data_IF_365122689437
#
_entry.id   IF_365122689437
#
_cell.length_a   1.000
_cell.length_b   1.000
_cell.length_c   1.000
_cell.angle_alpha   90.00
_cell.angle_beta   90.00
_cell.angle_gamma   90.00
#
_symmetry.space_group_name_H-M   'P 1'
#
loop_
_entity.id
_entity.type
_entity.pdbx_description
1 polymer ?
#
# COMPACT_ATOMS: atom_id res chain seq x y z
N UNK A 1 -10.15 23.32 -4.44
CA UNK A 1 -8.93 22.59 -3.90
C UNK A 1 -8.14 22.68 -2.63
N UNK A 2 -8.06 23.57 -2.09
CA UNK A 2 -7.24 23.84 -0.81
C UNK A 2 -7.73 23.23 0.53
N UNK A 3 -9.05 23.28 0.34
CA UNK A 3 -10.10 22.62 1.66
C UNK A 3 -9.91 21.17 1.38
N UNK A 4 -9.58 20.53 0.16
CA UNK A 4 -9.32 18.70 0.32
C UNK A 4 -8.84 18.35 1.10
N UNK A 5 -7.24 18.67 0.69
CA UNK A 5 -6.46 18.09 1.31
C UNK A 5 -6.06 17.98 2.91
N UNK A 6 -6.54 19.54 3.08
CA UNK A 6 -6.89 19.68 4.65
C UNK A 6 -7.60 18.88 5.33
N UNK A 7 -8.99 18.22 4.92
CA UNK A 7 -9.67 17.34 5.28
C UNK A 7 -9.61 15.94 5.19
N UNK A 8 -8.60 15.71 4.05
CA UNK A 8 -8.21 14.68 4.48
C UNK A 8 -7.15 14.03 5.01
N UNK A 9 -6.86 15.04 5.41
CA UNK A 9 -5.51 14.99 6.50
C UNK A 9 -5.77 15.55 7.67
N UNK A 10 -7.08 15.80 8.20
CA UNK A 10 -8.34 16.01 8.78
C UNK A 10 -8.68 14.21 9.39
N UNK A 11 -9.19 13.79 8.22
CA UNK A 11 -9.70 12.50 8.16
C UNK A 11 -8.20 11.46 8.18
N UNK A 12 -7.22 11.26 8.49
CA UNK A 12 -6.63 10.65 8.66
C UNK A 12 -5.96 10.63 10.16
N UNK A 13 -6.04 11.83 10.81
CA UNK A 13 -5.82 11.86 11.95
C UNK A 13 -6.85 11.36 12.80
N UNK A 14 -7.82 11.65 12.31
CA UNK A 14 -9.03 10.59 13.08
C UNK A 14 -9.28 9.28 13.31
N UNK A 15 -8.71 8.80 11.96
CA UNK A 15 -8.34 7.07 12.14
C UNK A 15 -7.40 6.75 12.57
N UNK A 16 -6.05 7.80 12.70
CA UNK A 16 -4.97 7.37 13.39
C UNK A 16 -5.70 7.44 15.45
N UNK A 17 -6.21 7.84 15.45
CA UNK A 17 -6.66 7.98 16.60
C UNK A 17 -7.92 7.13 17.37
N UNK A 18 -8.57 6.75 16.30
CA UNK A 18 -9.34 5.49 16.50
C UNK A 18 -8.47 4.10 16.40
N UNK A 19 -8.12 4.07 15.86
CA UNK A 19 -6.91 2.85 16.07
C UNK A 19 -6.07 2.84 17.24
N UNK A 20 -5.39 4.23 17.62
CA UNK A 20 -4.95 4.28 18.90
C UNK A 20 -5.67 3.97 19.81
N UNK A 21 -7.02 3.50 20.04
CA UNK A 21 -7.95 3.34 21.09
C UNK A 21 -7.38 1.94 21.16
N UNK A 22 -7.51 0.74 20.23
CA UNK A 22 -7.12 -0.74 20.66
C UNK A 22 -5.54 -0.78 20.46
N UNK A 23 -4.81 -0.08 20.65
CA UNK A 23 -3.36 -0.10 21.23
C UNK A 23 -2.48 -1.35 20.37
N UNK A 24 -2.98 -2.48 21.31
CA UNK A 24 -2.90 -3.67 21.00
C UNK A 24 -2.79 -4.57 20.23
N UNK A 25 -4.18 -4.14 19.32
CA UNK A 25 -4.38 -4.90 18.57
C UNK A 25 -3.72 -4.63 17.24
N UNK A 26 -3.62 -3.40 17.02
CA UNK A 26 -3.43 -2.32 16.32
C UNK A 26 -1.06 -2.60 16.03
N UNK A 27 -0.97 -2.62 17.48
CA UNK A 27 0.45 -3.31 17.53
C UNK A 27 0.60 -4.60 16.94
N UNK A 28 0.04 -5.84 16.98
CA UNK A 28 -0.25 -6.86 16.80
C UNK A 28 -0.74 -6.75 14.99
N UNK A 29 -1.31 -5.93 14.84
CA UNK A 29 -1.80 -5.72 13.47
C UNK A 29 -0.17 -5.89 12.44
N UNK A 30 0.61 -4.78 12.95
CA UNK A 30 1.71 -4.43 12.63
C UNK A 30 2.84 -5.97 12.27
N UNK A 31 2.72 -5.96 13.67
CA UNK A 31 3.64 -7.25 13.38
C UNK A 31 3.62 -8.34 13.13
N UNK A 32 2.37 -8.98 12.66
CA UNK A 32 1.78 -9.83 11.94
C UNK A 32 2.03 -9.44 10.46
N UNK A 33 2.04 -8.61 9.74
CA UNK A 33 2.40 -8.01 8.83
C UNK A 33 3.84 -8.06 8.81
N UNK A 34 4.54 -7.62 9.74
CA UNK A 34 5.85 -7.79 9.28
C UNK A 34 6.36 -9.14 9.18
N UNK A 35 5.89 -9.95 9.79
CA UNK A 35 6.09 -11.80 10.08
C UNK A 35 6.00 -11.91 7.96
N UNK A 36 4.40 -11.80 8.23
CA UNK A 36 4.12 -12.05 6.69
C UNK A 36 4.84 -11.85 5.48
N UNK A 37 4.81 -9.91 5.46
CA UNK A 37 6.30 -9.56 4.87
C UNK A 37 7.44 -9.79 4.68
N UNK A 38 7.87 -9.93 5.65
CA UNK A 38 9.13 -10.15 6.58
C UNK A 38 9.42 -11.80 5.61
N UNK A 39 8.80 -13.15 6.17
CA UNK A 39 8.70 -14.24 5.60
C UNK A 39 8.87 -14.08 4.04
N UNK A 40 8.07 -13.70 3.71
CA UNK A 40 8.39 -13.76 1.79
C UNK A 40 9.72 -12.99 1.23
N UNK A 41 10.21 -11.80 2.15
CA UNK A 41 10.89 -11.63 1.87
C UNK A 41 12.13 -12.46 1.98
N UNK A 42 12.79 -12.67 3.05
CA UNK A 42 13.72 -14.06 3.65
C UNK A 42 13.73 -14.94 2.93
N UNK A 43 12.33 -15.53 2.52
CA UNK A 43 12.50 -16.70 1.41
C UNK A 43 13.23 -16.04 0.06
N UNK A 44 12.64 -15.37 -0.17
CA UNK A 44 13.58 -14.73 -1.48
C UNK A 44 14.51 -14.01 -1.18
N UNK A 45 15.41 -13.46 -0.65
CA UNK A 45 16.90 -13.80 0.13
C UNK A 45 17.40 -14.86 -0.17
N UNK A 46 17.34 -16.02 0.71
CA UNK A 46 17.86 -16.82 0.92
C UNK A 46 17.87 -17.53 -0.18
N UNK A 47 17.15 -17.98 -1.13
CA UNK A 47 17.05 -18.43 -2.55
C UNK A 47 18.19 -17.79 -3.33
N UNK A 48 17.90 -16.69 -3.68
CA UNK A 48 18.80 -16.06 -4.48
C UNK A 48 20.61 -16.17 -3.87
N UNK A 49 20.50 -15.61 -2.51
CA UNK A 49 21.72 -16.13 -2.09
C UNK A 49 22.00 -17.26 -1.84
N UNK A 50 21.81 -18.83 -2.27
CA UNK A 50 21.78 -19.88 -2.57
C UNK A 50 21.74 -20.26 -3.51
N UNK A 51 21.39 -19.01 -4.72
CA UNK A 51 21.78 -19.63 -6.45
C UNK A 51 22.88 -18.77 -6.53
N UNK A 52 23.41 -17.74 -6.05
CA UNK A 52 24.33 -16.64 -5.86
C UNK A 52 23.47 -15.65 -6.61
N UNK A 53 22.86 -16.07 -7.90
CA UNK A 53 22.37 -14.96 -8.80
C UNK A 53 21.16 -15.21 -9.06
N UNK A 54 19.82 -14.69 -9.75
CA UNK A 54 18.55 -15.09 -10.27
C UNK A 54 18.57 -14.22 -11.20
N UNK A 55 18.66 -14.37 -12.54
CA UNK A 55 18.79 -13.85 -13.45
C UNK A 55 19.34 -12.84 -13.36
N UNK A 56 20.29 -12.97 -13.61
CA UNK A 56 22.00 -11.89 -13.17
C UNK A 56 22.02 -10.67 -12.26
N UNK A 57 20.96 -10.80 -11.39
CA UNK A 57 20.75 -9.93 -10.23
C UNK A 57 21.01 -11.04 -8.49
N UNK A 58 21.98 -10.25 -7.65
CA UNK A 58 22.40 -10.59 -6.47
C UNK A 58 21.21 -10.64 -5.53
N UNK A 59 21.29 -11.31 -4.55
CA UNK A 59 20.15 -10.91 -2.93
C UNK A 59 20.12 -9.53 -2.71
N UNK A 60 20.65 -8.77 -2.74
CA UNK A 60 20.75 -7.48 -2.19
C UNK A 60 19.98 -6.20 -3.35
N UNK A 61 20.24 -6.02 -4.46
CA UNK A 61 19.18 -6.25 -6.09
C UNK A 61 17.82 -6.79 -5.62
N UNK A 62 17.95 -7.96 -5.36
CA UNK A 62 16.64 -8.35 -5.32
C UNK A 62 15.54 -7.99 -4.10
N UNK A 63 16.53 -7.75 -2.94
CA UNK A 63 16.13 -6.95 -1.97
C UNK A 63 15.59 -5.04 -2.26
N UNK A 64 16.70 -4.60 -2.71
CA UNK A 64 15.94 -3.37 -3.57
C UNK A 64 14.63 -3.48 -4.33
N UNK A 65 14.72 -4.51 -5.48
CA UNK A 65 13.79 -4.70 -6.37
C UNK A 65 12.35 -4.97 -5.32
N UNK A 66 12.36 -5.91 -4.20
CA UNK A 66 11.29 -6.05 -3.93
C UNK A 66 10.92 -5.15 -2.88
N UNK A 67 11.45 -4.40 -1.93
CA UNK A 67 11.24 -3.14 -0.95
C UNK A 67 10.98 -1.98 -2.49
N UNK A 68 11.03 -1.39 -3.31
CA UNK A 68 10.44 -0.50 -4.36
C UNK A 68 8.96 -1.10 -4.41
N UNK A 69 9.46 -2.28 -5.01
CA UNK A 69 7.66 -3.29 -5.28
C UNK A 69 7.02 -2.99 -4.00
N UNK A 70 7.25 -3.31 -3.32
CA UNK A 70 6.80 -3.10 -1.88
C UNK A 70 6.05 -1.79 -1.33
N UNK A 71 6.82 -1.06 -1.05
CA UNK A 71 6.81 0.66 -1.11
C UNK A 71 5.53 1.16 -2.15
N UNK A 72 6.02 0.96 -3.44
CA UNK A 72 4.57 1.49 -3.94
C UNK A 72 3.35 1.28 -3.71
N UNK A 73 3.22 -0.19 -3.50
CA UNK A 73 2.07 -1.14 -3.06
C UNK A 73 1.43 -0.77 -2.00
N UNK A 74 2.16 0.12 -1.06
CA UNK A 74 1.95 0.02 0.47
C UNK A 74 1.19 1.40 0.23
N UNK A 75 1.59 2.13 -0.17
CA UNK A 75 1.41 3.75 -0.64
C UNK A 75 0.32 3.76 -1.98
N UNK A 76 -0.44 3.42 -2.91
CA UNK A 76 -1.26 2.95 -3.64
C UNK A 76 -2.61 1.73 -2.79
N UNK A 77 -2.22 1.11 -2.19
CA UNK A 77 -3.11 0.23 -1.52
C UNK A 77 -3.25 0.71 -0.41
N UNK A 78 -2.46 2.08 0.73
CA UNK A 78 -2.69 3.04 1.48
C UNK A 78 -4.52 3.64 1.28
N UNK A 79 -4.34 4.11 0.38
CA UNK A 79 -5.37 4.83 -0.59
C UNK A 79 -7.23 4.21 -0.82
N UNK A 80 -6.51 3.12 -1.84
CA UNK A 80 -7.46 2.01 -2.85
C UNK A 80 -7.58 0.78 -1.94
N UNK A 81 -6.84 0.48 -1.46
CA UNK A 81 -7.42 -1.02 -0.98
C UNK A 81 -8.28 -1.19 0.03
N UNK A 82 -9.08 -0.67 0.84
CA UNK A 82 -10.06 -0.39 1.46
C UNK A 82 -11.50 -0.17 1.27
N UNK A 83 -11.42 0.92 -0.07
CA UNK A 83 -12.53 1.39 -0.99
C UNK A 83 -13.01 0.01 -1.70
N UNK A 84 -11.72 -0.52 -2.63
CA UNK A 84 -11.93 -1.31 -3.83
C UNK A 84 -12.37 -2.39 -3.16
N UNK A 85 -12.61 -3.39 -2.00
CA UNK A 85 -12.23 -4.31 -1.68
C UNK A 85 -13.16 -4.46 -0.71
N UNK A 86 -13.81 -3.50 -0.48
CA UNK A 86 -15.45 -3.16 0.40
C UNK A 86 -16.35 -2.54 -0.68
N UNK A 87 -16.08 -2.59 -1.60
CA UNK A 87 -17.43 -1.89 -2.48
C UNK A 87 -18.26 -2.77 -2.37
N UNK A 88 -18.16 -4.45 -2.47
CA UNK A 88 -18.84 -5.36 -3.03
C UNK A 88 -19.84 -5.38 -1.54
N UNK A 89 -19.38 -5.48 -0.67
CA UNK A 89 -20.21 -5.10 0.68
C UNK A 89 -21.21 -3.89 1.04
N UNK A 90 -20.41 -2.94 0.45
CA UNK A 90 -21.56 -1.63 0.54
C UNK A 90 -22.65 -1.98 -0.48
N UNK A 91 -22.24 -2.10 -1.92
CA UNK A 91 -23.60 -2.51 -2.59
C UNK A 91 -24.46 -3.53 -2.37
N UNK A 92 -23.92 -4.12 -1.85
CA UNK A 92 -24.63 -5.68 -1.25
C UNK A 92 -25.82 -5.31 -0.03
N UNK A 93 -25.37 -4.10 0.81
CA UNK A 93 -25.93 -4.12 2.16
C UNK A 93 -26.84 -2.43 1.67
N UNK A 94 -26.67 -2.02 0.58
CA UNK A 94 -27.04 -0.54 0.28
C UNK A 94 -26.47 0.89 0.74
N UNK A 95 -25.12 0.62 1.48
CA UNK A 95 -24.60 1.58 2.04
C UNK A 95 -23.84 2.47 1.01
N UNK A 96 -23.73 1.69 -0.27
CA UNK A 96 -23.32 2.55 -1.47
C UNK A 96 -24.24 3.42 -2.04
N UNK A 97 -25.46 3.27 -2.03
CA UNK A 97 -26.30 3.76 -2.38
C UNK A 97 -26.76 5.46 -2.20
N UNK A 98 -26.23 5.30 -0.03
CA UNK A 98 -26.14 6.56 0.22
C UNK A 98 -24.89 7.38 -0.14
N UNK A 99 -23.66 6.98 -0.70
CA UNK A 99 -22.98 7.43 -1.00
C UNK A 99 -23.13 8.06 -2.52
N UNK A 100 -23.80 7.36 -3.54
CA UNK A 100 -23.76 8.28 -4.73
C UNK A 100 -25.39 9.15 -4.42
N UNK A 101 -25.58 9.47 -3.35
CA UNK A 101 -26.59 10.69 -3.16
C UNK A 101 -26.25 11.74 -2.50
N UNK A 102 -24.57 11.79 -2.21
CA UNK A 102 -24.31 12.67 -1.80
C UNK A 102 -23.18 13.96 -2.54
N UNK A 103 -23.83 15.07 -2.28
CA UNK A 103 -22.98 15.67 -3.25
C UNK A 103 -21.26 16.20 -3.66
N UNK A 104 -20.65 14.64 -3.83
CA UNK A 104 -19.39 15.28 -4.09
C UNK A 104 -19.22 13.40 -4.82
N UNK A 105 -18.07 13.70 -5.84
CA UNK A 105 -17.47 12.26 -6.64
C UNK A 105 -17.33 11.14 -5.54
N UNK A 106 -17.96 10.02 -6.14
CA UNK A 106 -18.17 8.97 -4.91
C UNK A 106 -16.68 8.48 -4.44
N UNK A 107 -15.65 8.10 -6.00
CA UNK A 107 -14.69 7.61 -5.13
C UNK A 107 -13.82 8.69 -4.54
N UNK A 108 -14.05 9.44 -4.56
CA UNK A 108 -13.38 10.71 -4.11
C UNK A 108 -13.98 10.68 -1.91
N UNK A 109 -14.96 10.53 -2.13
CA UNK A 109 -15.53 10.40 -0.81
C UNK A 109 -15.08 8.59 0.06
N UNK A 110 -15.39 7.87 -0.89
CA UNK A 110 -14.70 6.45 -0.24
C UNK A 110 -13.22 6.48 -0.12
N UNK A 111 -12.48 7.29 -0.86
CA UNK A 111 -11.27 7.17 -0.40
C UNK A 111 -10.54 8.61 0.77
N UNK A 112 -11.38 8.97 1.37
CA UNK A 112 -11.40 9.89 2.30
C UNK A 112 -11.37 9.25 3.88
N UNK A 113 -12.55 8.24 3.63
CA UNK A 113 -13.31 7.35 4.47
C UNK A 113 -12.89 5.91 4.22
N UNK A 114 -12.00 5.96 3.32
CA UNK A 114 -11.11 4.51 3.39
C UNK A 114 -9.34 4.26 3.88
N UNK A 115 -9.01 5.40 4.10
CA UNK A 115 -7.64 5.65 4.31
C UNK A 115 -7.02 4.40 5.32
N UNK A 116 -6.38 3.29 5.59
CA UNK A 116 -6.02 2.11 5.83
C UNK A 116 -4.67 2.67 6.50
N UNK A 117 -4.63 3.05 7.84
CA UNK A 117 -3.20 3.54 8.24
C UNK A 117 -2.28 1.42 8.94
N UNK A 118 -2.78 0.63 8.08
CA UNK A 118 -2.06 -0.53 8.45
C UNK A 118 -0.95 -0.51 7.56
N UNK A 119 -0.81 -0.02 6.36
CA UNK A 119 -0.01 -0.11 5.20
C UNK A 119 0.93 0.97 5.36
N UNK A 120 1.41 1.57 6.75
CA UNK A 120 2.35 2.24 7.50
C UNK A 120 3.09 0.89 7.91
N UNK A 121 2.84 -0.10 7.90
CA UNK A 121 3.09 -1.29 8.60
C UNK A 121 4.44 -1.67 7.50
N UNK A 122 3.86 -1.71 6.50
CA UNK A 122 4.66 -2.55 4.64
C UNK A 122 5.55 -1.57 4.53
N UNK A 123 5.09 0.03 4.70
CA UNK A 123 6.26 1.13 4.31
C UNK A 123 7.19 1.18 5.01
N UNK A 124 6.97 1.36 6.33
CA UNK A 124 8.40 1.23 7.57
C UNK A 124 9.96 -0.47 7.01
N UNK A 125 8.69 -1.61 7.10
CA UNK A 125 9.40 -2.76 6.66
C UNK A 125 9.83 -2.60 5.61
N UNK A 126 9.26 -1.81 4.59
CA UNK A 126 10.27 -2.15 3.03
C UNK A 126 11.10 -0.99 2.98
N UNK A 127 10.99 0.32 3.70
CA UNK A 127 11.97 1.34 4.09
C UNK A 127 13.11 1.04 4.49
N UNK A 128 13.25 -0.03 5.90
CA UNK A 128 13.97 -0.68 6.36
C UNK A 128 15.06 -1.80 5.46
N UNK A 129 14.40 -2.42 4.36
CA UNK A 129 14.93 -3.49 3.65
C UNK A 129 15.69 -2.33 2.63
N UNK A 130 14.76 -1.07 2.06
CA UNK A 130 15.61 -0.64 0.70
C UNK A 130 17.12 -0.14 1.57
N UNK A 131 16.83 0.32 2.53
CA UNK A 131 17.95 1.37 2.84
C UNK A 131 18.91 0.18 3.50
N UNK A 132 18.82 -0.77 4.11
CA UNK A 132 19.74 -2.25 4.35
C UNK A 132 20.45 -2.58 3.05
N UNK A 133 19.47 -2.63 2.00
CA UNK A 133 20.10 -3.31 0.72
C UNK A 133 20.88 -1.96 0.17
N UNK A 134 20.84 -0.61 -0.17
CA UNK A 134 21.79 0.32 -0.85
C UNK A 134 22.81 0.58 0.37
N UNK A 135 22.69 0.25 1.30
CA UNK A 135 24.02 0.62 2.19
C UNK A 135 24.80 -1.05 1.68
N UNK A 136 24.20 -1.91 1.78
CA UNK A 136 25.27 -3.17 1.63
C UNK A 136 26.05 -3.04 0.50
N UNK A 137 25.16 -2.45 -0.68
CA UNK A 137 25.84 -2.26 -2.36
C UNK A 137 26.76 -1.16 -2.29
N UNK A 138 26.72 -0.11 -1.24
CA UNK A 138 27.60 1.22 -1.44
C UNK A 138 27.14 1.79 -2.22
N UNK A 139 26.22 1.96 -2.87
CA UNK A 139 25.51 2.52 -3.77
C UNK A 139 25.47 4.54 -3.71
N UNK A 140 26.52 5.01 -4.44
CA UNK A 140 26.54 6.00 -4.38
C UNK A 140 25.29 6.70 -4.57
N UNK A 141 24.45 7.58 -3.89
CA UNK A 141 23.10 8.18 -3.70
C UNK A 141 23.33 9.30 -4.59
N UNK A 142 23.62 9.71 -5.48
CA UNK A 142 23.52 10.79 -6.44
C UNK A 142 21.67 11.29 -6.50
N UNK A 143 21.97 12.44 -6.47
CA UNK A 143 20.43 13.16 -7.03
C UNK A 143 19.74 12.94 -7.50
N UNK A 144 20.58 12.41 -8.90
CA UNK A 144 19.94 11.71 -10.25
C UNK A 144 18.94 10.24 -9.98
N UNK A 145 19.56 9.73 -8.93
CA UNK A 145 19.51 8.87 -8.62
C UNK A 145 18.18 8.60 -7.54
N UNK A 146 18.01 9.72 -6.42
CA UNK A 146 17.18 9.80 -5.41
C UNK A 146 15.96 10.03 -6.49
N UNK A 147 16.43 10.70 -7.26
CA UNK A 147 15.00 11.48 -8.24
C UNK A 147 14.22 10.10 -8.81
N UNK A 148 14.68 9.37 -9.80
CA UNK A 148 14.86 7.84 -10.26
C UNK A 148 13.73 6.82 -9.46
N UNK A 149 14.27 7.03 -8.20
CA UNK A 149 13.69 6.17 -6.94
C UNK A 149 12.32 6.75 -6.77
N UNK A 150 12.36 7.83 -6.48
CA UNK A 150 11.19 8.72 -6.17
C UNK A 150 9.72 8.19 -7.45
N UNK A 151 10.39 8.69 -8.54
CA UNK A 151 9.39 8.62 -9.68
C UNK A 151 8.98 7.05 -10.27
N UNK A 152 9.90 6.14 -9.51
CA UNK A 152 9.74 4.91 -9.59
C UNK A 152 8.94 4.80 -8.72
N UNK A 153 8.98 4.88 -7.76
CA UNK A 153 7.81 4.66 -6.69
C UNK A 153 6.33 5.35 -6.83
N UNK A 154 6.29 6.67 -7.39
CA UNK A 154 5.19 7.23 -7.79
C UNK A 154 4.28 6.64 -9.23
N UNK A 155 5.33 5.97 -9.32
CA UNK A 155 4.62 5.63 -11.08
C UNK A 155 4.31 4.04 -10.63
N UNK A 156 4.68 3.32 -9.85
CA UNK A 156 4.80 1.97 -9.25
C UNK A 156 3.30 1.72 -8.49
N UNK A 157 3.27 3.12 -7.68
CA UNK A 157 2.05 3.36 -6.97
C UNK A 157 0.63 3.51 -7.47
N UNK A 158 0.63 4.74 -8.73
CA UNK A 158 -0.27 5.09 -9.10
C UNK A 158 -0.35 3.02 -10.42
N UNK A 159 0.33 2.54 -10.86
CA UNK A 159 0.15 1.17 -11.45
C UNK A 159 -1.05 0.26 -10.54
N UNK A 160 -0.53 0.15 -9.44
CA UNK A 160 -0.58 -0.52 -7.90
C UNK A 160 -2.36 -0.03 -7.88
N UNK A 161 -2.53 1.06 -7.78
CA UNK A 161 -4.16 1.58 -7.49
C UNK A 161 -4.79 1.56 -9.09
N UNK A 162 -4.10 1.26 -9.97
CA UNK A 162 -5.20 1.23 -11.45
C UNK A 162 -5.27 -0.23 -11.09
N UNK A 163 -4.64 -0.91 -10.68
CA UNK A 163 -5.11 -2.88 -10.61
C UNK A 163 -5.60 -2.84 -9.87
N UNK A 164 -5.65 -2.15 -8.07
CA UNK A 164 -6.85 -2.06 -7.27
C UNK A 164 -8.20 -1.94 -7.88
N UNK A 165 -8.28 -0.45 -8.18
CA UNK A 165 -9.87 -0.15 -9.29
C UNK A 165 -10.15 -0.97 -9.82
N UNK A 166 -9.11 -1.54 -10.83
CA UNK A 166 -10.00 -2.09 -12.01
C UNK A 166 -10.16 -3.73 -11.23
N UNK A 167 -10.01 -4.16 -10.48
CA UNK A 167 -9.86 -5.39 -9.60
C UNK A 167 -11.07 -5.00 -8.98
N UNK A 168 -12.26 -4.19 -8.78
CA UNK A 168 -13.20 -3.99 -8.15
C UNK A 168 -14.56 -3.27 -8.90
N UNK A 169 -14.06 -3.43 -10.02
CA UNK A 169 -15.36 -3.42 -11.08
C UNK A 169 -16.09 -4.16 -11.61
N UNK A 170 -15.90 -5.70 -10.71
CA UNK A 170 -16.19 -6.92 -11.14
C UNK A 170 -17.54 -6.96 -10.18
N UNK A 171 -17.25 -6.23 -8.70
CA UNK A 171 -18.30 -5.75 -7.43
C UNK A 171 -19.83 -5.41 -8.36
N UNK A 172 -19.51 -4.52 -9.09
CA UNK A 172 -20.96 -3.76 -9.53
C UNK A 172 -21.62 -5.25 -10.66
N UNK A 173 -21.09 -6.13 -10.81
CA UNK A 173 -21.98 -7.12 -11.69
C UNK A 173 -21.81 -8.38 -11.13
N UNK A 174 -21.39 -8.85 -10.04
CA UNK A 174 -21.23 -9.91 -9.23
C UNK A 174 -22.24 -10.43 -8.11
N UNK A 175 -23.24 -8.92 -7.91
CA UNK A 175 -23.45 -8.83 -6.43
C UNK A 175 -25.12 -9.59 -6.60
N UNK A 176 -25.19 -9.28 -7.51
CA UNK A 176 -26.28 -9.81 -7.67
C UNK A 176 -27.03 -11.00 -8.57
N UNK A 177 -26.41 -12.70 -8.69
CA UNK A 177 -27.15 -13.83 -8.90
C UNK A 177 -27.71 -14.55 -7.86
N UNK A 178 -28.77 -14.03 -7.60
CA UNK A 178 -30.08 -15.11 -6.74
C UNK A 178 -31.71 -14.81 -7.61
#
# INVERSE_FOLDING_TARGET
MNNFVQTYLYFIKITIRKKMMYRASYIAGIIGQWLGYGTIFATLYIVVKKFKLLGGWDANEIAFLYSLSLISYAIGASVFYTPCTGLANKIRTGEFDQVLTRPINPLIHEILHGFNTGYLGHFILALLIMTSSLVKKNIILSNINILFIIVSIIGGALIQSAILILSSIGSFFMIDRK
#
